data_IF_406812735690
#
_entry.id   IF_406812735690
#
_cell.length_a   1.000
_cell.length_b   1.000
_cell.length_c   1.000
_cell.angle_alpha   90.00
_cell.angle_beta   90.00
_cell.angle_gamma   90.00
#
_symmetry.space_group_name_H-M   'P 1'
#
loop_
_entity.id
_entity.type
_entity.pdbx_description
1 polymer ?
#
# COMPACT_ATOMS: atom_id res chain seq x y z
N UNK A 1 -32.91 10.71 14.63
CA UNK A 1 -32.07 10.35 13.75
C UNK A 1 -30.92 10.73 14.59
N UNK A 2 -29.95 9.89 14.64
CA UNK A 2 -28.60 10.50 15.48
C UNK A 2 -27.77 10.29 14.63
N UNK A 3 -27.11 11.54 13.74
CA UNK A 3 -25.46 12.04 13.15
C UNK A 3 -24.90 11.93 13.84
N UNK A 4 -24.33 10.92 14.95
CA UNK A 4 -22.89 11.45 15.10
C UNK A 4 -21.84 11.59 13.95
N UNK A 5 -21.83 13.10 14.21
CA UNK A 5 -20.51 13.55 13.73
C UNK A 5 -19.17 13.42 14.36
N UNK A 6 -18.70 11.99 14.42
CA UNK A 6 -17.65 11.38 15.52
C UNK A 6 -16.69 12.71 15.39
N UNK A 7 -16.23 13.21 16.69
CA UNK A 7 -15.23 14.35 17.00
C UNK A 7 -13.94 14.21 15.85
N UNK A 8 -13.51 15.09 15.87
CA UNK A 8 -12.67 15.78 14.83
C UNK A 8 -10.63 14.24 15.43
N UNK A 9 -10.95 14.55 16.76
CA UNK A 9 -9.78 13.65 17.70
C UNK A 9 -10.20 11.87 17.36
N UNK A 10 -11.74 11.77 17.42
CA UNK A 10 -11.76 10.31 17.37
C UNK A 10 -11.33 9.05 15.66
N UNK A 11 -11.24 11.06 14.43
CA UNK A 11 -11.42 10.65 13.35
C UNK A 11 -9.39 10.13 12.87
N UNK A 12 -9.23 11.16 14.06
CA UNK A 12 -7.76 11.21 13.66
C UNK A 12 -6.89 9.53 14.52
N UNK A 13 -7.68 9.47 15.37
CA UNK A 13 -7.21 8.28 15.85
C UNK A 13 -7.66 6.97 15.44
N UNK A 14 -8.57 6.66 14.61
CA UNK A 14 -8.97 5.64 13.55
C UNK A 14 -8.17 5.59 12.33
N UNK A 15 -7.40 6.94 11.50
CA UNK A 15 -6.68 7.07 10.56
C UNK A 15 -5.36 6.62 11.24
N UNK A 16 -4.86 6.64 12.43
CA UNK A 16 -3.73 6.41 12.93
C UNK A 16 -3.64 4.56 13.38
N UNK A 17 -4.53 4.17 13.91
CA UNK A 17 -4.76 2.42 13.54
C UNK A 17 -4.95 2.20 12.36
N UNK A 18 -5.79 2.41 11.78
CA UNK A 18 -5.94 1.69 10.55
C UNK A 18 -4.24 1.72 9.95
N UNK A 19 -3.65 3.06 9.72
CA UNK A 19 -2.03 2.91 8.79
C UNK A 19 -1.67 1.88 10.14
N UNK A 20 -1.54 2.26 11.31
CA UNK A 20 -0.72 0.72 12.14
C UNK A 20 -0.82 -0.96 11.75
N UNK A 21 -1.88 -0.61 11.79
CA UNK A 21 -3.18 -2.12 11.01
C UNK A 21 -2.54 -2.69 9.61
N UNK A 22 -2.42 -1.50 8.58
CA UNK A 22 -1.80 -1.81 7.45
C UNK A 22 -0.45 -2.44 7.60
N UNK A 23 0.68 -1.04 7.79
CA UNK A 23 1.78 -1.32 8.53
C UNK A 23 2.57 -2.54 9.43
N UNK A 24 1.49 -2.82 10.08
CA UNK A 24 1.79 -4.40 10.73
C UNK A 24 1.56 -5.02 9.85
N UNK A 25 0.69 -5.75 8.57
CA UNK A 25 0.34 -6.23 7.53
C UNK A 25 1.41 -6.75 6.65
N UNK A 26 1.57 -5.55 6.27
CA UNK A 26 2.52 -5.40 5.05
C UNK A 26 3.99 -6.10 5.64
N UNK A 27 4.79 -5.51 7.02
CA UNK A 27 5.91 -6.07 7.56
C UNK A 27 5.69 -7.70 8.14
N UNK A 28 4.28 -7.91 8.31
CA UNK A 28 4.30 -9.30 8.98
C UNK A 28 4.11 -10.77 7.27
N UNK A 29 4.16 -10.13 6.21
CA UNK A 29 4.00 -10.34 4.91
C UNK A 29 4.85 -9.79 3.96
N UNK A 30 6.09 -9.39 4.69
CA UNK A 30 7.54 -8.51 3.38
C UNK A 30 7.67 -9.98 2.28
N UNK A 31 7.80 -10.88 2.66
CA UNK A 31 8.72 -12.04 1.65
C UNK A 31 7.41 -12.16 0.56
N UNK A 32 5.97 -12.46 1.03
CA UNK A 32 5.09 -12.78 -0.45
C UNK A 32 4.76 -10.94 -1.12
N UNK A 33 4.97 -9.82 -0.10
CA UNK A 33 4.97 -8.48 -1.48
C UNK A 33 5.89 -8.63 -1.72
N UNK A 34 7.29 -9.20 -1.21
CA UNK A 34 8.61 -8.73 -2.41
C UNK A 34 8.22 -9.45 -3.48
N UNK A 35 8.03 -11.11 -3.24
CA UNK A 35 7.60 -11.74 -4.31
C UNK A 35 6.70 -11.15 -5.71
N UNK A 36 5.89 -10.57 -5.61
CA UNK A 36 5.11 -9.13 -6.39
C UNK A 36 5.85 -8.36 -6.64
N UNK A 37 6.82 -7.59 -5.95
CA UNK A 37 7.36 -6.32 -6.52
C UNK A 37 8.68 -6.44 -7.01
N UNK A 38 9.05 -7.78 -7.56
CA UNK A 38 10.41 -8.29 -8.05
C UNK A 38 11.43 -8.06 -6.57
N UNK A 39 11.46 -7.33 -5.58
CA UNK A 39 12.45 -6.73 -4.96
C UNK A 39 11.63 -6.26 -3.57
N UNK A 40 12.63 -6.09 -1.95
CA UNK A 40 12.17 -5.99 -1.21
C UNK A 40 11.84 -4.06 -1.24
N UNK A 41 10.80 -3.93 -0.87
CA UNK A 41 10.35 -2.27 -0.49
C UNK A 41 10.81 -1.70 0.53
N UNK A 42 11.44 -0.70 0.41
CA UNK A 42 12.06 0.43 1.40
C UNK A 42 11.48 0.87 2.12
N UNK A 43 10.20 1.26 1.41
CA UNK A 43 8.83 1.96 2.29
C UNK A 43 7.82 1.81 1.56
N UNK A 44 6.70 2.05 2.15
CA UNK A 44 4.83 1.73 2.55
C UNK A 44 4.55 3.34 2.68
N UNK A 45 3.97 3.47 1.81
CA UNK A 45 2.97 4.65 1.83
C UNK A 45 1.45 4.35 1.41
N UNK A 46 0.52 4.78 2.83
CA UNK A 46 -0.97 4.63 2.70
C UNK A 46 -1.54 5.82 1.43
N UNK A 47 -1.82 5.23 0.36
CA UNK A 47 -1.98 6.33 -0.70
C UNK A 47 -3.53 6.84 -0.44
N UNK A 48 -4.77 5.25 -0.30
CA UNK A 48 -5.67 5.59 -0.06
C UNK A 48 -6.66 5.01 1.42
N UNK A 49 -7.92 5.88 1.93
CA UNK A 49 -8.46 4.54 2.36
C UNK A 49 -9.26 3.56 2.05
N UNK A 50 -9.54 2.85 2.98
CA UNK A 50 -10.78 1.46 2.63
C UNK A 50 -11.80 1.82 1.46
N UNK A 51 -11.69 1.32 0.08
CA UNK A 51 -12.59 0.95 -0.95
C UNK A 51 -12.40 0.07 -1.59
N UNK A 52 -13.31 -0.29 -2.16
CA UNK A 52 -13.90 -1.09 -3.63
C UNK A 52 -13.73 -0.73 -4.83
N UNK A 53 -12.66 -1.98 -5.50
CA UNK A 53 -12.79 -1.75 -7.27
C UNK A 53 -13.88 -2.28 -7.75
N UNK A 54 -14.00 -1.68 -9.01
CA UNK A 54 -14.86 -2.54 -10.06
C UNK A 54 -14.49 -3.63 -10.05
N UNK A 55 -13.31 -4.17 -10.37
CA UNK A 55 -12.39 -5.53 -10.82
C UNK A 55 -12.77 -6.14 -9.46
N UNK A 56 -12.69 -5.38 -8.17
CA UNK A 56 -12.62 -6.32 -7.40
C UNK A 56 -13.14 -5.82 -6.53
N UNK A 57 -14.42 -6.10 -5.71
CA UNK A 57 -15.16 -5.79 -4.63
C UNK A 57 -15.16 -5.98 -3.60
N UNK A 58 -13.99 -6.87 -3.12
CA UNK A 58 -13.37 -6.79 -1.47
C UNK A 58 -12.97 -5.96 -1.27
N UNK A 59 -13.11 -5.06 0.25
CA UNK A 59 -12.49 -3.94 0.92
C UNK A 59 -11.02 -4.01 0.78
N UNK A 60 -10.40 -3.00 0.29
CA UNK A 60 -9.00 -2.94 0.50
C UNK A 60 -8.42 -1.46 0.77
N UNK A 61 -7.27 -1.18 1.11
CA UNK A 61 -6.49 -0.56 1.28
C UNK A 61 -5.16 -0.28 -0.11
N UNK A 62 -4.78 0.86 -0.69
CA UNK A 62 -3.90 0.69 -1.78
C UNK A 62 -2.72 1.75 -0.85
N UNK A 63 -1.28 0.84 -1.36
CA UNK A 63 -0.50 0.83 -0.63
C UNK A 63 0.67 0.98 -1.43
N UNK A 64 1.13 2.08 -1.52
CA UNK A 64 2.41 2.77 -2.65
C UNK A 64 4.03 2.18 -2.04
N UNK A 65 4.22 0.94 -2.53
CA UNK A 65 5.38 0.28 -2.44
C UNK A 65 6.71 1.43 -3.12
N UNK A 66 7.73 1.70 -2.61
CA UNK A 66 8.79 2.30 -3.10
C UNK A 66 9.95 1.74 -2.53
N UNK A 67 11.09 1.43 -3.39
CA UNK A 67 12.71 1.52 -3.32
C UNK A 67 13.18 2.35 -2.81
N UNK A 68 14.83 2.51 -2.56
CA UNK A 68 15.69 3.41 -2.03
C UNK A 68 17.08 3.10 -2.89
N UNK A 69 17.03 4.25 -3.88
CA UNK A 69 18.58 3.37 -4.59
C UNK A 69 19.82 3.41 -3.99
N UNK A 70 20.70 3.42 -4.42
CA UNK A 70 22.21 3.62 -3.91
C UNK A 70 22.65 5.06 -3.71
N UNK A 71 21.64 5.82 -4.97
CA UNK A 71 21.84 7.33 -4.49
C UNK A 71 21.13 8.54 -3.82
N UNK A 72 20.32 7.57 -3.37
CA UNK A 72 19.21 8.00 -2.27
C UNK A 72 17.97 8.40 -3.17
N UNK A 73 17.81 8.23 -4.26
CA UNK A 73 16.28 8.22 -5.13
C UNK A 73 15.22 7.24 -4.38
N UNK A 74 14.09 8.17 -4.28
CA UNK A 74 13.05 7.25 -3.84
C UNK A 74 12.14 6.79 -5.39
N UNK A 75 12.21 5.70 -5.70
CA UNK A 75 11.39 5.00 -6.72
C UNK A 75 10.46 4.51 -6.56
N UNK A 76 9.40 4.26 -7.33
CA UNK A 76 7.40 3.43 -6.63
C UNK A 76 8.25 1.86 -7.62
N UNK A 77 7.82 1.02 -6.99
CA UNK A 77 8.10 -0.22 -7.06
C UNK A 77 6.43 -0.48 -8.12
N UNK A 78 5.26 -0.35 -7.22
CA UNK A 78 4.62 -0.74 -7.04
C UNK A 78 3.22 -0.64 -6.20
N UNK A 79 2.12 -0.89 -6.33
CA UNK A 79 0.80 -1.17 -5.84
C UNK A 79 0.45 -2.16 -5.01
N UNK A 80 0.65 -2.23 -3.47
CA UNK A 80 -0.18 -3.26 -2.80
C UNK A 80 -1.33 -3.01 -2.15
N UNK A 81 -2.37 -4.00 -2.62
CA UNK A 81 -3.89 -4.20 -2.26
C UNK A 81 -3.34 -4.93 -0.42
N UNK A 82 -3.92 -3.81 0.53
CA UNK A 82 -4.12 -4.81 1.69
C UNK A 82 -5.45 -4.81 2.13
N UNK A 83 -6.01 -6.03 2.06
CA UNK A 83 -7.63 -6.53 2.27
C UNK A 83 -8.01 -6.42 3.78
N UNK A 84 -8.93 -5.85 4.00
CA UNK A 84 -9.31 -5.67 4.91
C UNK A 84 -9.52 -7.05 6.41
N UNK A 85 -9.31 -8.21 5.34
CA UNK A 85 -9.40 -9.34 6.22
C UNK A 85 -7.59 -10.11 6.55
N UNK A 86 -6.54 -8.99 5.91
CA UNK A 86 -5.34 -9.20 5.97
C UNK A 86 -4.64 -10.17 4.84
N UNK A 87 -5.57 -10.28 3.99
CA UNK A 87 -4.55 -10.92 2.41
C UNK A 87 -4.02 -9.53 2.18
N UNK A 88 -2.90 -9.84 1.41
CA UNK A 88 -2.25 -8.80 0.20
C UNK A 88 -2.12 -9.40 -1.24
N UNK A 89 -1.97 -7.99 -1.84
CA UNK A 89 -2.02 -8.46 -3.09
C UNK A 89 -1.08 -7.64 -3.99
N UNK A 90 -0.03 -8.16 -4.66
CA UNK A 90 1.12 -6.89 -4.76
C UNK A 90 0.97 -6.94 -6.59
N UNK A 91 0.77 -5.13 -6.68
CA UNK A 91 1.36 -5.33 -7.95
C UNK A 91 2.18 -4.20 -8.65
N UNK A 92 3.21 -4.98 -9.52
CA UNK A 92 4.11 -4.35 -9.81
C UNK A 92 3.68 -2.93 -11.33
N UNK A 93 4.16 -1.87 -11.07
CA UNK A 93 3.62 -0.64 -11.31
C UNK A 93 4.85 -0.16 -12.11
N UNK A 94 5.68 -1.33 -12.84
CA UNK A 94 6.39 -0.47 -13.64
C UNK A 94 5.33 -0.52 -15.37
N UNK A 95 4.71 0.53 -15.94
CA UNK A 95 5.24 0.41 -17.23
C UNK A 95 6.39 0.53 -17.50
N UNK A 96 6.71 -0.35 -18.50
CA UNK A 96 7.60 -0.40 -19.49
C UNK A 96 9.02 0.64 -19.87
N UNK A 97 8.60 1.41 -20.06
CA UNK A 97 9.47 2.88 -19.99
C UNK A 97 10.59 2.75 -19.25
N UNK A 98 10.95 2.17 -18.28
CA UNK A 98 12.25 2.59 -17.88
C UNK A 98 12.83 1.18 -18.09
N UNK A 99 12.61 0.61 -18.81
CA UNK A 99 13.88 -0.70 -19.40
C UNK A 99 14.28 -0.67 -21.07
N UNK A 100 13.70 0.56 -21.26
CA UNK A 100 14.22 0.91 -22.63
C UNK A 100 15.88 1.00 -22.39
N UNK A 101 16.97 1.24 -21.92
CA UNK A 101 17.80 1.72 -22.05
C UNK A 101 19.26 0.74 -21.55
N UNK A 102 18.98 -0.50 -22.90
CA UNK A 102 20.01 -0.68 -23.33
C UNK A 102 19.75 -1.82 -24.81
N UNK A 103 20.33 -1.31 -25.59
CA UNK A 103 21.74 -1.10 -26.15
C UNK A 103 21.28 -0.23 -27.02
#
# INVERSE_FOLDING_TARGET
MYSSLLSSTQNAQRKQDTYTRVKQTLENKLSENTGGLRQTPWRFDLTSGSHTSKSDPTPHYLVDAYEKTSEGEEIPLGIIHVYEDGRTKSIDHFPNKFMDKTV
#
